data_IF_156704954493
#
_entry.id   IF_156704954493
#
_cell.length_a   1.000
_cell.length_b   1.000
_cell.length_c   1.000
_cell.angle_alpha   90.00
_cell.angle_beta   90.00
_cell.angle_gamma   90.00
#
_symmetry.space_group_name_H-M   'P 1'
#
loop_
_entity.id
_entity.type
_entity.pdbx_description
1 polymer ?
#
# COMPACT_ATOMS: atom_id res chain seq x y z
N UNK A 1 -9.41 -9.14 19.41
CA UNK A 1 -9.62 -9.80 17.79
C UNK A 1 -8.50 -10.89 18.16
N UNK A 2 -8.61 -11.62 17.73
CA UNK A 2 -7.32 -13.14 18.06
C UNK A 2 -6.51 -12.85 16.55
N UNK A 3 -5.38 -12.24 16.34
CA UNK A 3 -4.33 -12.63 15.12
C UNK A 3 -4.44 -13.44 14.68
N UNK A 4 -4.61 -14.15 13.32
CA UNK A 4 -4.04 -15.44 12.69
C UNK A 4 -2.19 -14.98 12.46
N UNK A 5 -2.22 -15.88 12.90
CA UNK A 5 -0.81 -15.45 12.83
C UNK A 5 0.12 -16.11 11.60
N UNK A 6 -0.01 -17.67 11.00
CA UNK A 6 0.13 -18.17 10.08
C UNK A 6 -0.56 -17.28 8.82
N UNK A 7 -1.84 -17.14 8.73
CA UNK A 7 -2.48 -16.21 7.47
C UNK A 7 -1.63 -14.96 7.36
N UNK A 8 -1.15 -14.03 8.33
CA UNK A 8 -0.49 -12.73 8.72
C UNK A 8 0.66 -13.29 7.83
N UNK A 9 1.14 -13.71 8.07
CA UNK A 9 2.37 -14.23 7.60
C UNK A 9 3.02 -14.56 5.81
N UNK A 10 1.92 -14.94 5.75
CA UNK A 10 1.26 -15.49 4.54
C UNK A 10 1.17 -14.24 3.82
N UNK A 11 0.23 -13.35 3.96
CA UNK A 11 -0.37 -12.41 3.20
C UNK A 11 1.00 -11.44 3.32
N UNK A 12 1.80 -11.13 4.16
CA UNK A 12 2.84 -10.42 4.47
C UNK A 12 3.88 -10.93 3.05
N UNK A 13 4.45 -12.20 3.33
CA UNK A 13 5.33 -12.93 2.66
C UNK A 13 4.68 -12.44 0.81
N UNK A 14 3.45 -12.74 0.74
CA UNK A 14 2.81 -12.39 -1.01
C UNK A 14 2.48 -11.25 -1.07
N UNK A 15 2.81 -10.02 -0.28
CA UNK A 15 2.42 -8.95 -0.29
C UNK A 15 0.68 -8.25 -0.51
N UNK A 16 0.09 -9.49 -0.20
CA UNK A 16 -1.32 -9.23 0.03
C UNK A 16 -1.94 -8.11 1.03
N UNK A 17 -1.34 -6.95 0.76
CA UNK A 17 -1.57 -5.73 2.10
C UNK A 17 -2.92 -5.39 2.21
N UNK A 18 -3.86 -5.50 1.25
CA UNK A 18 -4.96 -4.56 1.15
C UNK A 18 -5.76 -5.83 2.00
N UNK A 19 -5.58 -7.21 1.81
CA UNK A 19 -6.60 -8.09 2.49
C UNK A 19 -5.63 -8.16 3.98
N UNK A 20 -4.46 -7.84 4.45
CA UNK A 20 -3.41 -7.75 5.53
C UNK A 20 -3.98 -6.80 6.83
N UNK A 21 -4.34 -5.74 6.19
CA UNK A 21 -5.18 -4.19 6.76
C UNK A 21 -6.61 -4.61 6.89
N UNK A 22 -7.24 -5.32 5.90
CA UNK A 22 -8.84 -5.11 6.05
C UNK A 22 -8.73 -6.35 6.61
N UNK A 23 -8.71 -7.77 6.19
CA UNK A 23 -9.12 -8.39 6.70
C UNK A 23 -8.66 -9.39 8.16
N UNK A 24 -7.45 -9.11 8.63
CA UNK A 24 -6.70 -9.74 9.01
C UNK A 24 -6.95 -8.80 10.66
N UNK A 25 -6.48 -7.44 10.09
CA UNK A 25 -6.11 -6.15 10.81
C UNK A 25 -7.17 -5.17 11.42
N UNK A 26 -8.58 -5.73 10.63
CA UNK A 26 -10.10 -4.86 10.98
C UNK A 26 -9.95 -3.48 10.53
N UNK A 27 -9.19 -3.44 9.37
CA UNK A 27 -9.23 -1.17 8.47
C UNK A 27 -10.51 -1.41 7.97
N UNK A 28 -10.90 -0.22 7.82
CA UNK A 28 -11.58 -0.38 6.21
C UNK A 28 -11.57 -0.28 5.36
N UNK A 29 -12.13 -0.66 4.45
CA UNK A 29 -11.69 -0.46 2.67
C UNK A 29 -11.67 0.91 2.41
N UNK A 30 -10.81 1.87 1.64
CA UNK A 30 -10.57 2.84 1.38
C UNK A 30 -12.04 3.70 0.38
N UNK A 31 -12.18 5.08 0.65
CA UNK A 31 -13.24 5.09 0.05
C UNK A 31 -12.93 5.62 -1.39
N UNK A 32 -11.53 6.23 -1.66
CA UNK A 32 -10.90 6.12 -3.07
C UNK A 32 -10.00 5.20 -3.65
N UNK A 33 -10.73 4.43 -4.42
CA UNK A 33 -9.91 2.88 -5.10
C UNK A 33 -8.51 3.15 -6.42
N UNK A 34 -9.11 4.23 -6.72
CA UNK A 34 -8.26 4.21 -8.01
C UNK A 34 -6.83 4.60 -7.82
N UNK A 35 -5.92 4.03 -8.50
CA UNK A 35 -4.55 4.59 -8.72
C UNK A 35 -4.30 6.00 -9.00
N UNK A 36 -3.57 6.26 -8.75
CA UNK A 36 -3.05 7.46 -9.09
C UNK A 36 -1.65 7.18 -9.75
N UNK A 37 -1.47 8.34 -10.43
CA UNK A 37 0.01 7.83 -12.23
C UNK A 37 0.39 9.08 -11.00
N UNK A 38 1.95 9.04 -10.79
CA UNK A 38 2.69 9.68 -10.72
C UNK A 38 4.15 10.13 -11.79
N UNK A 39 4.39 11.22 -12.11
CA UNK A 39 5.65 10.81 -13.30
C UNK A 39 6.71 11.73 -12.27
N UNK A 40 8.04 10.89 -12.21
CA UNK A 40 9.32 11.84 -10.91
C UNK A 40 9.94 11.26 -11.73
N UNK A 41 11.11 12.02 -12.04
CA UNK A 41 12.48 11.56 -12.57
C UNK A 41 12.28 10.52 -13.93
N UNK A 42 11.65 10.71 -14.90
CA UNK A 42 11.38 10.34 -16.37
C UNK A 42 10.40 8.55 -16.00
N UNK A 43 10.72 8.44 -14.51
CA UNK A 43 9.99 6.89 -13.96
C UNK A 43 8.12 7.36 -13.93
N UNK A 44 7.62 6.18 -13.95
CA UNK A 44 6.06 6.44 -13.66
C UNK A 44 6.19 5.13 -12.38
N UNK A 45 5.12 5.92 -11.13
CA UNK A 45 4.56 5.29 -10.04
C UNK A 45 3.39 5.13 -10.41
N UNK A 46 2.53 4.20 -10.01
CA UNK A 46 1.32 4.00 -9.83
C UNK A 46 1.17 4.24 -7.85
N UNK A 47 0.65 5.23 -7.33
CA UNK A 47 -0.23 4.79 -6.13
C UNK A 47 -1.59 4.83 -5.44
N UNK A 48 -2.21 3.88 -5.04
CA UNK A 48 -3.14 3.33 -4.65
C UNK A 48 -3.52 3.08 -3.04
N UNK A 49 -4.53 4.12 -2.70
CA UNK A 49 -4.93 3.90 -1.15
C UNK A 49 -5.46 2.84 -0.75
N UNK A 50 -5.13 1.31 0.09
CA UNK A 50 -5.61 0.00 0.28
C UNK A 50 -6.14 0.14 1.34
N UNK A 51 -6.08 0.44 2.67
CA UNK A 51 -7.02 0.76 3.73
C UNK A 51 -6.63 1.83 4.59
N UNK A 52 -7.88 1.85 5.13
CA UNK A 52 -8.06 3.57 6.05
C UNK A 52 -8.15 2.91 7.36
N UNK A 53 -8.34 3.58 8.80
CA UNK A 53 -8.77 3.45 9.47
C UNK A 53 -8.45 5.13 10.69
N UNK A 54 -9.39 5.36 11.29
CA UNK A 54 -9.48 6.59 12.28
C UNK A 54 -8.81 7.55 11.75
N UNK A 55 -8.83 8.11 9.87
CA UNK A 55 -7.96 8.82 9.35
C UNK A 55 -6.70 8.89 8.79
N UNK A 56 -6.15 7.37 9.76
CA UNK A 56 -5.16 6.85 8.80
C UNK A 56 -5.06 6.34 7.97
N UNK A 57 -4.58 6.39 6.76
CA UNK A 57 -4.50 5.65 5.14
C UNK A 57 -3.29 5.09 4.63
N UNK A 58 -3.18 3.31 4.48
CA UNK A 58 -2.14 3.20 3.77
C UNK A 58 -2.38 3.00 2.69
N UNK A 59 -1.15 3.37 1.92
CA UNK A 59 -0.86 3.61 0.81
C UNK A 59 0.49 2.66 -0.25
N UNK A 60 0.03 1.50 -1.21
CA UNK A 60 0.64 1.07 -1.87
C UNK A 60 1.33 1.58 -2.87
N UNK A 61 2.62 1.74 -3.40
CA UNK A 61 3.06 2.10 -4.63
C UNK A 61 3.94 1.44 -5.21
N UNK A 62 3.85 1.37 -6.49
CA UNK A 62 3.99 0.33 -7.34
C UNK A 62 5.33 1.12 -8.34
N UNK A 63 6.33 0.66 -8.93
CA UNK A 63 7.01 0.94 -9.79
C UNK A 63 6.78 0.23 -10.94
N UNK A 64 6.59 1.16 -12.09
CA UNK A 64 6.84 0.18 -13.29
C UNK A 64 7.64 -0.74 -13.65
N UNK A 65 8.87 -0.92 -13.22
CA UNK A 65 10.29 -1.66 -13.06
C UNK A 65 9.93 -2.73 -11.80
N UNK A 66 9.17 -2.47 -10.41
CA UNK A 66 8.94 -3.22 -9.40
C UNK A 66 9.78 -3.10 -8.65
N UNK A 67 10.93 -2.34 -8.69
CA UNK A 67 12.10 -1.89 -7.64
C UNK A 67 11.19 -1.12 -6.82
N UNK A 68 11.96 -1.01 -5.53
CA UNK A 68 11.08 -0.49 -4.54
C UNK A 68 12.15 1.36 -4.69
N UNK A 69 11.22 2.22 -5.15
CA UNK A 69 11.60 3.39 -5.19
C UNK A 69 13.05 3.84 -4.53
N UNK A 70 13.71 4.78 -4.86
CA UNK A 70 15.19 5.44 -4.07
C UNK A 70 13.96 6.24 -3.27
N UNK A 71 14.84 6.43 -2.23
CA UNK A 71 14.27 7.25 -0.73
C UNK A 71 14.33 9.08 -1.50
N UNK A 72 14.56 9.18 -2.24
CA UNK A 72 14.36 10.83 -3.00
C UNK A 72 13.22 10.70 -3.70
N UNK A 73 12.70 9.45 -4.07
CA UNK A 73 11.31 9.14 -4.44
C UNK A 73 10.26 8.94 -3.75
N UNK A 74 10.46 8.09 -2.69
CA UNK A 74 9.45 7.80 -2.03
C UNK A 74 9.50 8.87 -0.99
N UNK A 75 10.10 10.48 -0.51
CA UNK A 75 10.06 11.51 -0.33
C UNK A 75 9.03 12.49 -1.02
N UNK A 76 8.87 12.22 -1.65
CA UNK A 76 8.17 13.02 -3.12
C UNK A 76 6.93 12.77 -3.31
N UNK A 77 6.78 11.08 -2.93
CA UNK A 77 5.82 10.22 -2.82
C UNK A 77 4.45 10.78 -2.02
N UNK A 78 5.28 11.14 -0.61
CA UNK A 78 4.87 11.19 0.55
C UNK A 78 4.19 12.78 0.67
N UNK A 79 4.33 13.85 -0.07
CA UNK A 79 3.62 14.81 0.08
C UNK A 79 2.29 15.10 -0.83
#
# INVERSE_FOLDING_TARGET
MLLNFQRTRDLLSNFQFSNLFIEELGWSKPSRQKPVTLKFDNKTYQYQKIAELSGVAIFEVTAVDGNIPEAKVRVAIHQ
#
